data_IF_507062178577
#
_entry.id   IF_507062178577
#
_cell.length_a   1.000
_cell.length_b   1.000
_cell.length_c   1.000
_cell.angle_alpha   90.00
_cell.angle_beta   90.00
_cell.angle_gamma   90.00
#
_symmetry.space_group_name_H-M   'P 1'
#
loop_
_entity.id
_entity.type
_entity.pdbx_description
1 polymer ?
#
# COMPACT_ATOMS: atom_id res chain seq x y z
N UNK A 1 -36.52 17.35 -109.26
CA UNK A 1 -36.97 15.64 -109.20
C UNK A 1 -36.90 15.27 -107.98
N UNK A 2 -37.52 14.93 -107.21
CA UNK A 2 -37.64 13.62 -106.12
C UNK A 2 -36.67 13.87 -104.98
N UNK A 3 -37.49 14.30 -104.29
CA UNK A 3 -36.83 13.02 -102.60
C UNK A 3 -37.41 11.79 -103.03
N UNK A 4 -37.60 11.43 -101.54
CA UNK A 4 -37.21 11.47 -100.07
C UNK A 4 -36.78 10.41 -99.43
N UNK A 5 -36.69 10.35 -98.34
CA UNK A 5 -36.29 9.34 -97.04
C UNK A 5 -35.19 8.69 -96.65
N UNK A 6 -34.67 8.19 -95.44
CA UNK A 6 -35.12 6.99 -94.61
C UNK A 6 -34.21 7.18 -93.20
N UNK A 7 -34.99 7.15 -91.83
CA UNK A 7 -34.14 6.44 -90.63
C UNK A 7 -33.19 7.81 -90.23
N UNK A 8 -33.13 8.05 -88.39
CA UNK A 8 -33.74 7.72 -87.68
C UNK A 8 -33.24 6.24 -86.81
N UNK A 9 -32.06 6.22 -85.89
CA UNK A 9 -31.62 5.50 -85.13
C UNK A 9 -30.01 5.65 -84.72
N UNK A 10 -29.67 5.83 -84.15
CA UNK A 10 -29.53 4.94 -82.30
C UNK A 10 -28.86 6.44 -81.24
N UNK A 11 -29.91 7.05 -80.50
CA UNK A 11 -30.09 7.65 -79.56
C UNK A 11 -30.30 6.56 -78.30
N UNK A 12 -29.95 5.51 -77.93
CA UNK A 12 -29.61 4.95 -76.50
C UNK A 12 -28.35 4.01 -76.43
N UNK A 13 -27.18 4.09 -76.01
CA UNK A 13 -27.02 3.79 -74.90
C UNK A 13 -26.81 4.68 -73.62
N UNK A 14 -26.76 6.02 -73.45
CA UNK A 14 -26.28 6.88 -72.61
C UNK A 14 -27.59 6.67 -71.73
N UNK A 15 -28.58 6.56 -71.84
CA UNK A 15 -29.87 6.67 -70.68
C UNK A 15 -29.88 5.49 -69.71
N UNK A 16 -29.12 4.52 -70.58
CA UNK A 16 -29.05 3.18 -68.94
C UNK A 16 -27.84 3.54 -68.06
N UNK A 17 -26.75 4.76 -68.31
CA UNK A 17 -25.81 4.34 -67.29
C UNK A 17 -26.26 5.28 -66.29
N UNK A 18 -27.56 6.30 -66.51
CA UNK A 18 -27.63 7.30 -65.60
C UNK A 18 -28.43 6.69 -64.36
N UNK A 19 -29.04 5.79 -64.54
CA UNK A 19 -30.08 4.41 -64.07
C UNK A 19 -29.38 3.98 -62.38
N UNK A 20 -28.23 3.49 -62.84
CA UNK A 20 -27.37 2.50 -61.64
C UNK A 20 -26.75 3.68 -61.09
N UNK A 21 -27.44 4.51 -60.74
CA UNK A 21 -26.93 5.37 -59.26
C UNK A 21 -28.11 5.32 -58.54
N UNK A 22 -28.52 4.25 -57.39
CA UNK A 22 -29.26 4.66 -56.21
C UNK A 22 -29.84 3.17 -56.22
N UNK A 23 -28.42 2.05 -55.50
CA UNK A 23 -29.38 1.61 -53.89
C UNK A 23 -27.81 1.03 -53.59
N UNK A 24 -26.98 1.66 -53.13
CA UNK A 24 -25.95 1.39 -52.34
C UNK A 24 -26.91 1.20 -50.47
N UNK A 25 -27.29 0.11 -50.46
CA UNK A 25 -27.92 -0.56 -48.94
C UNK A 25 -27.12 0.24 -48.24
N UNK A 26 -26.94 0.93 -47.13
CA UNK A 26 -26.38 1.06 -45.98
C UNK A 26 -25.81 -0.36 -45.30
N UNK A 27 -24.22 -0.24 -45.39
CA UNK A 27 -23.60 -1.58 -44.74
C UNK A 27 -23.93 -1.57 -43.31
N UNK A 28 -24.28 -2.89 -43.31
CA UNK A 28 -24.94 -3.24 -41.89
C UNK A 28 -23.85 -2.54 -40.54
N UNK A 29 -24.70 -1.75 -39.32
CA UNK A 29 -23.56 -1.91 -38.16
C UNK A 29 -24.01 -2.89 -37.53
N UNK A 30 -22.96 -2.80 -35.72
CA UNK A 30 -22.98 -3.11 -35.20
C UNK A 30 -24.08 -3.57 -34.40
N UNK A 31 -25.49 -2.24 -34.51
CA UNK A 31 -26.92 -2.87 -34.30
C UNK A 31 -27.67 -3.54 -34.94
N UNK A 32 -27.20 -4.18 -36.35
CA UNK A 32 -28.15 -5.39 -36.69
C UNK A 32 -27.42 -6.55 -36.47
N UNK A 33 -26.15 -6.81 -35.27
CA UNK A 33 -25.69 -7.80 -34.78
C UNK A 33 -26.97 -8.24 -33.60
N UNK A 34 -26.27 -10.34 -34.08
CA UNK A 34 -27.98 -10.64 -33.46
C UNK A 34 -27.02 -10.11 -31.70
N UNK A 35 -25.51 -10.34 -31.19
CA UNK A 35 -25.77 -10.20 -30.03
C UNK A 35 -25.96 -8.67 -29.60
N UNK A 36 -26.20 -7.72 -30.33
CA UNK A 36 -26.11 -6.00 -30.00
C UNK A 36 -27.39 -5.61 -30.71
N UNK A 37 -28.05 -4.48 -29.89
CA UNK A 37 -28.74 -3.63 -30.57
C UNK A 37 -28.11 -2.21 -29.92
N UNK A 38 -29.32 -1.19 -30.77
CA UNK A 38 -29.21 0.01 -30.57
C UNK A 38 -30.36 0.82 -29.76
N UNK A 39 -30.66 1.33 -28.78
CA UNK A 39 -32.00 2.15 -28.63
C UNK A 39 -32.28 2.83 -28.94
N UNK A 40 -33.60 3.73 -28.42
CA UNK A 40 -33.60 5.05 -29.37
C UNK A 40 -32.80 6.58 -28.95
N UNK A 41 -32.11 6.10 -27.55
CA UNK A 41 -31.06 6.83 -27.17
C UNK A 41 -29.30 6.63 -27.75
N UNK A 42 -29.86 5.93 -28.99
CA UNK A 42 -28.12 5.78 -30.19
C UNK A 42 -27.26 5.38 -28.87
N UNK A 43 -27.88 4.21 -27.61
CA UNK A 43 -26.95 3.73 -27.35
C UNK A 43 -27.13 2.09 -27.71
N UNK A 44 -25.18 1.41 -28.15
CA UNK A 44 -25.22 0.39 -28.33
C UNK A 44 -25.38 -0.61 -27.34
N UNK A 45 -26.03 -1.87 -27.34
CA UNK A 45 -26.27 -2.35 -25.86
C UNK A 45 -25.66 -3.97 -26.43
N UNK A 46 -24.95 -4.42 -25.84
CA UNK A 46 -24.39 -5.46 -26.56
C UNK A 46 -24.92 -6.72 -24.74
N UNK A 47 -25.81 -7.80 -25.25
CA UNK A 47 -25.22 -8.55 -23.50
C UNK A 47 -25.61 -10.32 -24.86
N UNK A 48 -24.56 -10.73 -24.57
CA UNK A 48 -24.50 -11.81 -25.32
C UNK A 48 -24.83 -13.12 -24.64
N UNK A 49 -25.28 -14.17 -25.53
CA UNK A 49 -25.63 -15.44 -24.76
C UNK A 49 -25.02 -16.61 -25.09
N UNK A 50 -25.28 -17.94 -25.40
CA UNK A 50 -24.60 -18.98 -25.74
C UNK A 50 -23.89 -18.82 -27.02
N UNK A 51 -25.30 -18.79 -27.54
CA UNK A 51 -24.78 -18.60 -29.42
C UNK A 51 -24.18 -17.51 -29.67
N UNK A 52 -24.11 -16.61 -29.46
CA UNK A 52 -22.60 -15.64 -29.32
C UNK A 52 -22.51 -14.50 -28.28
N UNK A 53 -21.11 -15.11 -28.22
CA UNK A 53 -20.61 -14.75 -27.33
C UNK A 53 -19.01 -14.05 -27.31
N UNK A 54 -18.77 -14.19 -28.45
CA UNK A 54 -17.65 -12.57 -29.02
C UNK A 54 -18.01 -11.12 -29.71
N UNK A 55 -17.41 -10.11 -29.34
CA UNK A 55 -18.08 -8.97 -29.59
C UNK A 55 -16.52 -8.64 -30.25
N UNK A 56 -16.86 -7.74 -31.20
CA UNK A 56 -15.44 -7.16 -32.20
C UNK A 56 -16.11 -5.73 -32.39
N UNK A 57 -15.46 -4.44 -31.44
CA UNK A 57 -15.66 -3.44 -32.14
C UNK A 57 -14.59 -3.02 -33.49
N UNK A 58 -15.59 -1.88 -34.44
CA UNK A 58 -14.49 -2.08 -35.29
C UNK A 58 -15.15 -0.20 -35.84
N UNK A 59 -13.82 0.24 -36.65
CA UNK A 59 -14.25 1.60 -36.77
C UNK A 59 -15.07 1.89 -37.90
N UNK A 60 -14.56 1.25 -38.45
CA UNK A 60 -14.72 0.96 -40.00
C UNK A 60 -15.68 -0.47 -40.45
N UNK A 61 -16.10 -0.57 -41.78
CA UNK A 61 -16.52 -1.41 -42.59
C UNK A 61 -17.70 -1.83 -42.03
N UNK A 62 -18.23 -3.61 -42.46
CA UNK A 62 -19.74 -4.25 -42.00
C UNK A 62 -19.14 -4.30 -39.96
N UNK A 63 -20.40 -4.48 -39.61
CA UNK A 63 -20.66 -3.98 -38.32
C UNK A 63 -19.70 -3.40 -37.48
N UNK A 64 -19.70 -2.08 -38.13
CA UNK A 64 -18.64 -0.72 -37.39
C UNK A 64 -19.99 -0.51 -36.52
N UNK A 65 -19.36 0.46 -35.55
CA UNK A 65 -19.98 0.84 -34.25
C UNK A 65 -20.44 2.04 -35.22
N UNK A 66 -21.70 2.65 -34.76
CA UNK A 66 -22.66 3.83 -35.21
C UNK A 66 -21.82 4.87 -35.30
N UNK A 67 -21.80 5.76 -36.32
CA UNK A 67 -21.25 7.19 -35.82
C UNK A 67 -22.28 8.10 -34.79
N UNK A 68 -23.37 7.64 -34.42
CA UNK A 68 -24.15 8.24 -33.81
C UNK A 68 -24.21 7.94 -32.64
N UNK A 69 -23.77 6.73 -31.80
CA UNK A 69 -23.47 6.28 -30.42
C UNK A 69 -23.05 7.06 -29.88
N UNK A 70 -23.95 6.87 -28.36
CA UNK A 70 -24.02 7.76 -27.56
C UNK A 70 -23.22 7.26 -26.42
N UNK A 71 -23.56 6.21 -26.36
CA UNK A 71 -22.94 4.86 -24.93
C UNK A 71 -23.14 3.42 -25.78
N UNK A 72 -21.76 3.07 -25.25
CA UNK A 72 -21.40 1.79 -25.58
C UNK A 72 -21.91 0.99 -24.29
N UNK A 73 -22.40 -0.09 -24.24
CA UNK A 73 -22.69 -0.77 -23.38
C UNK A 73 -22.56 -2.35 -23.38
N UNK A 74 -21.67 -3.25 -22.83
CA UNK A 74 -21.11 -4.50 -23.15
C UNK A 74 -21.36 -5.53 -21.92
N UNK A 75 -21.93 -6.37 -21.67
CA UNK A 75 -22.23 -7.33 -20.89
C UNK A 75 -22.63 -8.97 -20.92
N UNK A 76 -22.00 -9.94 -20.01
CA UNK A 76 -21.84 -11.34 -20.28
C UNK A 76 -21.20 -11.72 -21.43
N UNK A 77 -20.16 -11.28 -22.42
CA UNK A 77 -19.85 -11.12 -23.72
C UNK A 77 -18.29 -12.61 -23.27
N UNK A 78 -18.26 -13.42 -23.65
CA UNK A 78 -16.98 -14.39 -23.25
C UNK A 78 -15.81 -13.88 -24.08
N UNK A 79 -15.70 -12.93 -25.16
CA UNK A 79 -14.86 -12.29 -25.09
C UNK A 79 -15.27 -10.91 -26.35
N UNK A 80 -14.66 -9.39 -25.44
CA UNK A 80 -14.75 -8.33 -26.30
C UNK A 80 -13.63 -7.84 -26.35
N UNK A 81 -13.03 -7.28 -28.09
CA UNK A 81 -12.02 -7.11 -28.65
C UNK A 81 -12.55 -5.65 -29.18
N UNK A 82 -11.74 -4.46 -28.96
CA UNK A 82 -11.68 -3.07 -29.30
C UNK A 82 -10.67 -3.06 -30.33
N UNK A 83 -11.05 -2.74 -31.53
CA UNK A 83 -10.07 -2.42 -32.70
C UNK A 83 -9.52 -1.02 -32.55
N UNK A 84 -8.31 -0.83 -33.08
CA UNK A 84 -7.51 0.38 -33.46
C UNK A 84 -8.62 1.34 -33.42
N UNK A 85 -8.52 2.83 -33.37
CA UNK A 85 -9.32 3.88 -33.30
C UNK A 85 -10.60 3.49 -33.42
N UNK A 86 -11.47 2.49 -32.99
CA UNK A 86 -12.40 2.39 -32.77
C UNK A 86 -13.62 3.43 -32.80
N UNK A 87 -13.43 3.98 -31.23
CA UNK A 87 -14.39 5.34 -30.85
C UNK A 87 -13.48 6.21 -31.16
N UNK A 88 -12.66 6.90 -32.36
CA UNK A 88 -12.34 7.83 -32.40
C UNK A 88 -13.31 8.95 -33.43
N UNK A 89 -14.72 8.60 -34.23
CA UNK A 89 -15.32 9.19 -35.31
C UNK A 89 -16.44 9.24 -34.65
N UNK A 90 -16.36 8.55 -33.17
CA UNK A 90 -17.89 8.86 -32.09
C UNK A 90 -18.28 10.36 -31.82
N UNK A 91 -18.34 11.16 -32.03
CA UNK A 91 -18.65 12.50 -31.74
C UNK A 91 -19.52 12.48 -30.19
N UNK A 92 -20.69 11.96 -30.59
CA UNK A 92 -21.45 11.69 -29.44
C UNK A 92 -21.22 10.51 -28.05
N UNK A 93 -20.39 10.31 -28.58
CA UNK A 93 -20.01 9.34 -27.53
C UNK A 93 -19.53 9.72 -26.28
N UNK A 94 -20.24 9.18 -24.80
CA UNK A 94 -20.10 9.96 -23.79
C UNK A 94 -19.99 8.25 -22.36
N UNK A 95 -20.28 7.25 -22.85
CA UNK A 95 -20.08 6.30 -22.22
C UNK A 95 -19.49 5.10 -22.86
N UNK A 96 -18.98 4.22 -22.41
CA UNK A 96 -17.69 2.72 -22.65
C UNK A 96 -18.17 2.40 -20.85
N UNK A 97 -19.29 1.16 -21.07
CA UNK A 97 -19.09 0.30 -19.97
C UNK A 97 -18.83 -1.38 -20.15
N UNK A 98 -18.26 -2.04 -20.15
CA UNK A 98 -17.97 -3.35 -20.28
C UNK A 98 -18.31 -4.33 -18.65
N UNK A 99 -19.04 -5.16 -18.51
CA UNK A 99 -19.39 -5.92 -17.33
C UNK A 99 -18.93 -7.54 -17.53
N UNK A 100 -19.15 -7.89 -16.79
CA UNK A 100 -18.70 -9.56 -16.91
C UNK A 100 -18.24 -10.01 -17.86
N UNK A 101 -17.02 -9.62 -18.24
CA UNK A 101 -16.18 -9.85 -19.63
C UNK A 101 -15.51 -11.03 -18.97
N UNK A 102 -15.08 -12.16 -19.91
CA UNK A 102 -14.06 -13.38 -19.59
C UNK A 102 -12.84 -12.89 -20.05
N UNK A 103 -12.91 -12.21 -21.48
CA UNK A 103 -11.66 -12.09 -22.13
C UNK A 103 -12.08 -10.27 -22.84
N UNK A 104 -11.19 -9.07 -22.58
CA UNK A 104 -10.88 -8.15 -22.94
C UNK A 104 -10.04 -7.16 -23.31
N UNK A 105 -9.86 -7.31 -24.65
CA UNK A 105 -8.58 -6.78 -25.38
C UNK A 105 -8.76 -5.36 -26.02
N UNK A 106 -8.73 -3.98 -25.01
CA UNK A 106 -8.46 -2.78 -25.82
C UNK A 106 -6.85 -2.29 -26.69
N UNK A 107 -6.85 -2.70 -28.20
CA UNK A 107 -5.96 -2.00 -28.69
C UNK A 107 -5.16 -0.55 -28.83
N UNK A 108 -4.21 -0.72 -29.32
CA UNK A 108 -3.79 0.77 -29.25
C UNK A 108 -4.44 1.84 -29.87
N UNK A 109 -5.02 3.00 -29.17
CA UNK A 109 -6.10 3.63 -29.94
C UNK A 109 -7.67 3.74 -29.72
N UNK A 110 -8.05 2.32 -29.27
CA UNK A 110 -8.70 2.35 -29.13
C UNK A 110 -10.19 2.36 -28.87
N UNK A 111 -10.03 3.61 -27.51
CA UNK A 111 -10.37 4.65 -26.96
C UNK A 111 -9.91 5.78 -26.85
N UNK A 112 -9.25 5.94 -27.75
CA UNK A 112 -8.47 7.66 -28.21
C UNK A 112 -9.83 8.48 -28.64
N UNK A 113 -10.04 9.40 -28.06
CA UNK A 113 -11.63 10.32 -27.98
C UNK A 113 -11.32 11.61 -27.78
N UNK A 114 -11.35 12.36 -28.74
CA UNK A 114 -11.35 14.05 -28.58
C UNK A 114 -11.86 14.86 -29.73
N UNK A 115 -13.09 14.44 -30.20
CA UNK A 115 -14.09 15.15 -31.16
C UNK A 115 -13.90 16.80 -31.14
N UNK A 116 -13.94 17.32 -30.24
CA UNK A 116 -13.58 18.56 -29.33
C UNK A 116 -12.36 19.02 -29.75
N UNK A 117 -12.23 20.60 -30.12
CA UNK A 117 -10.76 21.73 -30.05
C UNK A 117 -10.54 21.55 -28.46
N UNK A 118 -9.47 21.66 -28.32
CA UNK A 118 -8.79 21.33 -26.76
C UNK A 118 -9.39 22.45 -26.08
N UNK A 119 -9.71 23.54 -26.28
CA UNK A 119 -9.33 24.96 -25.94
C UNK A 119 -10.93 24.94 -24.85
N UNK A 120 -11.97 24.19 -25.45
CA UNK A 120 -13.36 24.31 -24.52
C UNK A 120 -13.28 22.69 -23.22
N UNK A 121 -13.22 23.88 -22.38
CA UNK A 121 -13.21 23.12 -20.90
C UNK A 121 -14.75 22.57 -20.14
N UNK A 122 -15.76 23.47 -21.35
CA UNK A 122 -17.00 23.14 -21.23
C UNK A 122 -17.90 21.67 -21.79
N UNK A 123 -16.98 21.01 -22.57
CA UNK A 123 -17.08 20.12 -23.18
C UNK A 123 -16.84 19.09 -22.13
N UNK A 124 -18.37 17.80 -21.88
CA UNK A 124 -17.96 16.54 -21.18
C UNK A 124 -17.00 15.63 -21.75
N UNK A 125 -16.57 15.19 -21.04
CA UNK A 125 -15.62 13.68 -21.49
C UNK A 125 -16.20 12.48 -21.54
N UNK A 126 -15.73 11.93 -21.89
CA UNK A 126 -15.47 9.91 -22.07
C UNK A 126 -15.70 9.50 -20.59
N UNK A 127 -17.09 8.70 -20.03
CA UNK A 127 -16.47 8.30 -19.32
C UNK A 127 -16.43 6.41 -19.28
N UNK A 128 -15.30 6.01 -18.70
CA UNK A 128 -14.88 4.72 -19.25
C UNK A 128 -14.92 3.66 -17.55
N UNK A 129 -15.95 2.64 -17.99
CA UNK A 129 -15.89 2.19 -16.99
C UNK A 129 -15.85 0.56 -16.97
N UNK A 130 -15.13 -0.58 -16.34
CA UNK A 130 -15.05 -2.22 -16.64
C UNK A 130 -15.25 -2.77 -15.31
N UNK A 131 -15.82 -3.21 -14.83
CA UNK A 131 -16.68 -4.43 -13.82
C UNK A 131 -16.31 -5.74 -14.41
N UNK A 132 -16.11 -6.68 -13.45
CA UNK A 132 -16.20 -7.89 -12.65
C UNK A 132 -15.59 -8.53 -14.05
N UNK A 133 -14.25 -8.10 -14.57
CA UNK A 133 -13.89 -8.58 -15.96
C UNK A 133 -12.59 -8.78 -15.83
N UNK A 134 -12.03 -9.90 -16.90
CA UNK A 134 -11.23 -10.14 -17.36
C UNK A 134 -10.15 -9.14 -17.84
N UNK A 135 -9.44 -8.12 -18.27
CA UNK A 135 -8.81 -7.51 -19.12
C UNK A 135 -7.59 -8.05 -19.22
N UNK A 136 -7.71 -8.70 -20.62
CA UNK A 136 -6.06 -9.24 -20.58
C UNK A 136 -4.97 -8.44 -21.44
N UNK A 137 -5.47 -7.67 -22.33
CA UNK A 137 -4.72 -6.35 -22.41
C UNK A 137 -5.43 -4.69 -22.73
N UNK A 138 -4.36 -3.65 -22.13
CA UNK A 138 -4.71 -2.85 -22.48
C UNK A 138 -3.61 -1.91 -23.46
N UNK A 139 -3.84 -2.28 -24.77
CA UNK A 139 -2.70 -1.70 -25.56
C UNK A 139 -2.13 -0.30 -25.48
N UNK A 140 -0.57 0.06 -25.61
CA UNK A 140 0.01 1.03 -25.65
C UNK A 140 -0.82 1.90 -26.50
N UNK A 141 -1.04 3.44 -25.64
CA UNK A 141 -2.02 4.55 -26.02
C UNK A 141 -3.60 4.08 -26.53
N UNK A 142 -3.76 3.45 -25.77
CA UNK A 142 -5.37 2.34 -26.14
C UNK A 142 -6.45 4.02 -25.62
N UNK A 143 -6.13 4.42 -24.54
CA UNK A 143 -6.97 5.63 -23.55
C UNK A 143 -6.47 6.93 -24.22
N UNK A 144 -6.90 7.78 -24.62
CA UNK A 144 -6.07 9.17 -25.19
C UNK A 144 -7.04 10.27 -25.04
N UNK A 145 -7.06 11.31 -25.10
CA UNK A 145 -8.14 12.57 -25.26
C UNK A 145 -9.21 12.88 -23.93
N UNK A 146 -9.69 13.17 -24.44
CA UNK A 146 -11.08 13.49 -23.48
C UNK A 146 -11.80 12.53 -22.41
N UNK A 147 -11.07 12.60 -21.25
CA UNK A 147 -11.92 11.61 -20.34
C UNK A 147 -12.20 12.05 -19.25
N UNK A 148 -13.49 11.72 -18.51
CA UNK A 148 -14.05 12.74 -16.96
C UNK A 148 -13.64 11.83 -15.93
N UNK A 149 -14.24 10.53 -16.73
CA UNK A 149 -13.70 9.25 -15.22
C UNK A 149 -13.13 7.74 -15.82
N UNK A 150 -12.50 7.12 -15.42
CA UNK A 150 -12.08 5.98 -15.60
C UNK A 150 -12.08 5.39 -14.21
N UNK A 151 -12.98 4.38 -14.39
CA UNK A 151 -13.40 3.54 -13.27
C UNK A 151 -13.09 1.69 -13.69
N UNK A 152 -11.79 1.31 -13.37
CA UNK A 152 -11.88 -0.31 -13.29
C UNK A 152 -12.34 -1.19 -12.05
N UNK A 153 -13.07 -1.67 -11.55
CA UNK A 153 -13.04 -2.68 -10.66
C UNK A 153 -13.49 -3.86 -10.56
N UNK A 154 -13.38 -4.66 -9.53
CA UNK A 154 -13.25 -6.05 -9.27
C UNK A 154 -12.53 -7.21 -10.60
N UNK A 155 -11.84 -6.77 -11.27
CA UNK A 155 -11.46 -7.06 -12.43
C UNK A 155 -10.04 -7.79 -12.37
N UNK A 156 -9.80 -8.25 -12.86
CA UNK A 156 -8.08 -8.99 -13.17
C UNK A 156 -7.82 -7.84 -14.69
N UNK A 157 -6.36 -7.47 -14.79
CA UNK A 157 -5.95 -6.85 -15.23
C UNK A 157 -4.45 -7.91 -15.86
N UNK A 158 -4.38 -8.14 -16.47
CA UNK A 158 -3.54 -9.29 -17.15
C UNK A 158 -1.76 -8.48 -17.78
N UNK A 159 -2.36 -7.65 -18.94
CA UNK A 159 -1.03 -6.79 -19.23
C UNK A 159 -1.51 -5.09 -19.64
N UNK A 160 -0.51 -4.59 -18.67
CA UNK A 160 -0.55 -3.49 -19.10
C UNK A 160 0.51 -2.47 -19.92
N UNK A 161 0.12 -2.06 -21.12
CA UNK A 161 1.57 -2.06 -21.71
C UNK A 161 1.65 -0.48 -21.40
N UNK A 162 2.96 0.37 -21.73
CA UNK A 162 3.41 1.46 -21.16
C UNK A 162 2.60 2.59 -22.11
N UNK A 163 2.54 3.01 -21.75
CA UNK A 163 1.40 4.45 -21.93
C UNK A 163 0.03 4.33 -22.32
N UNK A 164 -0.72 2.83 -22.22
CA UNK A 164 -2.07 2.69 -21.94
C UNK A 164 -2.76 3.93 -21.67
N UNK A 165 -2.62 4.54 -20.81
CA UNK A 165 -3.27 5.74 -20.37
C UNK A 165 -1.99 6.85 -20.61
N UNK A 166 -2.34 7.99 -21.29
CA UNK A 166 -1.51 9.00 -21.95
C UNK A 166 -2.28 10.05 -22.67
N UNK A 167 -1.84 11.27 -22.49
CA UNK A 167 -2.41 12.42 -23.01
C UNK A 167 -3.89 12.60 -22.85
N UNK A 168 -4.24 12.48 -21.39
CA UNK A 168 -5.58 12.37 -21.40
C UNK A 168 -5.58 13.99 -20.84
N UNK A 169 -6.97 14.55 -21.22
CA UNK A 169 -7.20 15.84 -20.88
C UNK A 169 -8.67 15.73 -19.50
N UNK A 170 -9.04 16.50 -19.14
CA UNK A 170 -10.38 16.88 -17.92
C UNK A 170 -10.56 15.77 -17.14
N UNK A 171 -9.51 14.40 -16.67
CA UNK A 171 -9.52 13.93 -16.01
C UNK A 171 -10.38 14.48 -14.66
N UNK A 172 -11.14 14.33 -14.15
CA UNK A 172 -12.00 13.84 -12.43
C UNK A 172 -11.42 13.11 -11.83
N UNK A 173 -11.76 12.22 -12.18
CA UNK A 173 -11.61 10.88 -11.52
C UNK A 173 -10.94 9.45 -12.35
N UNK A 174 -9.78 8.99 -11.87
CA UNK A 174 -9.10 7.45 -12.10
C UNK A 174 -9.35 6.64 -10.57
N UNK A 175 -10.07 5.25 -10.79
CA UNK A 175 -10.42 4.39 -9.53
C UNK A 175 -9.99 3.42 -10.36
N UNK A 176 -9.15 2.48 -9.46
CA UNK A 176 -8.94 1.20 -9.44
C UNK A 176 -9.32 0.75 -8.65
N UNK A 177 -10.16 -0.34 -7.78
CA UNK A 177 -11.11 -0.69 -7.13
C UNK A 177 -10.65 -2.14 -6.98
N UNK A 178 -10.61 -2.92 -6.05
CA UNK A 178 -10.61 -4.86 -6.09
C UNK A 178 -9.90 -5.49 -7.43
N UNK A 179 -8.81 -4.86 -7.76
CA UNK A 179 -8.59 -5.27 -9.12
C UNK A 179 -7.10 -6.34 -8.45
N UNK A 180 -6.85 -7.29 -9.87
CA UNK A 180 -5.66 -8.17 -9.56
C UNK A 180 -4.62 -7.81 -10.69
N UNK A 181 -3.22 -7.46 -10.67
CA UNK A 181 -2.50 -6.85 -11.34
C UNK A 181 -1.56 -8.10 -11.83
N UNK A 182 -1.61 -8.41 -13.15
CA UNK A 182 -0.49 -9.66 -13.29
C UNK A 182 0.94 -9.09 -13.85
N UNK A 183 0.69 -8.54 -14.69
CA UNK A 183 1.61 -7.51 -15.91
C UNK A 183 1.78 -6.11 -15.63
N UNK A 184 2.70 -5.49 -14.96
CA UNK A 184 2.48 -4.17 -15.58
C UNK A 184 3.93 -3.29 -15.92
N UNK A 185 4.22 -3.18 -17.26
CA UNK A 185 4.80 -2.46 -18.18
C UNK A 185 4.87 -0.87 -17.38
N UNK A 186 6.43 -0.92 -17.59
CA UNK A 186 6.67 0.90 -17.07
C UNK A 186 6.07 2.17 -17.89
N UNK A 187 5.67 3.20 -17.20
CA UNK A 187 4.87 4.13 -17.19
C UNK A 187 3.56 3.94 -17.94
N UNK A 188 3.06 3.03 -17.80
CA UNK A 188 1.43 2.74 -18.04
C UNK A 188 0.60 3.64 -18.25
N UNK A 189 0.59 4.96 -17.19
CA UNK A 189 -0.26 6.16 -17.24
C UNK A 189 0.87 6.85 -16.64
N UNK A 190 0.79 7.76 -17.42
CA UNK A 190 2.29 9.06 -18.32
C UNK A 190 1.39 10.22 -18.68
N UNK A 191 2.10 11.29 -18.58
CA UNK A 191 1.43 12.88 -18.51
C UNK A 191 0.55 13.27 -18.78
N UNK A 192 -0.16 13.13 -17.68
CA UNK A 192 -2.41 14.28 -17.64
C UNK A 192 -2.27 14.45 -16.17
N UNK A 193 -3.47 15.23 -16.07
CA UNK A 193 -3.57 15.86 -14.88
C UNK A 193 -4.74 15.47 -14.37
N UNK A 194 -4.73 14.86 -13.13
CA UNK A 194 -6.29 14.81 -12.60
C UNK A 194 -6.86 15.16 -11.45
N UNK A 195 -7.74 15.63 -11.15
CA UNK A 195 -8.64 15.59 -9.56
C UNK A 195 -8.05 14.65 -8.69
N UNK A 196 -8.48 13.50 -8.65
CA UNK A 196 -8.55 12.28 -7.99
C UNK A 196 -8.07 11.39 -8.27
N UNK A 197 -6.61 10.35 -7.78
CA UNK A 197 -6.49 8.60 -8.17
C UNK A 197 -6.25 8.19 -6.87
N UNK A 198 -7.14 7.31 -7.00
CA UNK A 198 -7.32 6.39 -6.23
C UNK A 198 -7.43 4.85 -6.42
N UNK A 199 -6.37 3.95 -5.64
CA UNK A 199 -6.06 2.82 -5.99
C UNK A 199 -6.58 1.89 -4.86
N UNK A 200 -7.54 0.98 -4.32
CA UNK A 200 -8.12 0.70 -3.93
C UNK A 200 -8.10 -0.97 -3.39
N UNK A 201 -7.83 -1.34 -2.45
CA UNK A 201 -7.49 -2.95 -3.10
C UNK A 201 -7.25 -3.84 -3.52
N UNK A 202 -7.70 -5.06 -3.83
CA UNK A 202 -6.75 -6.23 -4.90
C UNK A 202 -5.11 -6.01 -4.33
N UNK A 203 -4.50 -6.65 -5.60
CA UNK A 203 -3.16 -7.16 -5.33
C UNK A 203 -2.55 -7.05 -6.44
N UNK A 204 -1.15 -6.86 -6.49
CA UNK A 204 -0.38 -6.19 -7.06
C UNK A 204 1.29 -7.04 -6.65
N UNK A 205 1.58 -7.75 -7.91
CA UNK A 205 2.67 -8.60 -7.93
C UNK A 205 3.69 -7.89 -7.60
N UNK A 206 4.19 -6.79 -8.71
CA UNK A 206 5.33 -6.07 -9.01
C UNK A 206 4.45 -4.72 -9.28
N UNK A 207 4.94 -3.92 -9.18
CA UNK A 207 4.64 -1.79 -9.24
C UNK A 207 5.79 -1.52 -10.04
N UNK A 208 6.13 -1.44 -10.99
CA UNK A 208 7.34 -1.24 -11.76
C UNK A 208 7.69 0.26 -11.51
N UNK A 209 9.27 0.41 -11.61
CA UNK A 209 9.62 2.15 -11.81
C UNK A 209 8.24 2.80 -13.08
N UNK A 210 8.08 3.99 -12.10
CA UNK A 210 7.35 5.21 -13.39
C UNK A 210 6.28 4.73 -14.01
N UNK A 211 5.93 3.68 -12.69
CA UNK A 211 4.13 3.31 -12.70
C UNK A 211 2.91 4.21 -13.54
N UNK A 212 2.98 5.45 -12.12
CA UNK A 212 2.84 6.82 -12.31
C UNK A 212 3.77 7.70 -12.91
N UNK A 213 4.07 7.74 -13.80
CA UNK A 213 5.01 8.86 -15.00
C UNK A 213 4.56 10.07 -15.04
N UNK A 214 5.25 11.35 -13.95
CA UNK A 214 4.84 12.80 -14.16
C UNK A 214 3.65 12.97 -14.35
N UNK A 215 2.76 12.35 -13.33
CA UNK A 215 1.21 12.26 -13.00
C UNK A 215 0.75 13.59 -12.15
N UNK A 216 0.05 14.43 -12.60
CA UNK A 216 -0.21 15.95 -11.70
C UNK A 216 -2.10 15.49 -11.18
N UNK A 217 -1.82 15.35 -9.52
CA UNK A 217 -2.81 14.94 -9.08
C UNK A 217 -3.13 16.31 -7.87
N UNK A 218 -4.72 16.82 -8.58
CA UNK A 218 -4.79 18.17 -7.76
C UNK A 218 -5.56 18.62 -6.63
N UNK A 219 -6.05 17.06 -6.37
CA UNK A 219 -7.43 17.19 -4.97
C UNK A 219 -6.41 16.10 -4.07
N UNK A 220 -6.96 14.82 -3.98
CA UNK A 220 -7.05 13.24 -3.74
C UNK A 220 -5.63 12.50 -4.62
N UNK A 221 -4.47 12.20 -3.95
CA UNK A 221 -3.68 10.74 -3.80
C UNK A 221 -3.98 10.18 -3.19
N UNK A 222 -5.14 8.33 -3.25
CA UNK A 222 -5.17 7.43 -2.44
C UNK A 222 -4.44 6.11 -2.47
N UNK A 223 -4.40 5.30 -1.98
CA UNK A 223 -3.50 4.21 -1.72
C UNK A 223 -3.82 3.48 -0.66
N UNK A 224 -5.42 2.72 -1.11
CA UNK A 224 -5.74 1.79 0.16
C UNK A 224 -6.07 0.39 0.04
N UNK A 225 -5.58 -0.44 1.41
CA UNK A 225 -6.06 -1.63 1.30
C UNK A 225 -5.53 -2.74 0.32
N UNK A 226 -4.43 -1.87 -0.46
CA UNK A 226 -3.89 -2.67 -1.56
C UNK A 226 -2.54 -3.69 -0.79
N UNK A 227 -2.89 -5.16 -1.30
CA UNK A 227 -1.67 -6.18 -1.19
C UNK A 227 -0.48 -6.12 -2.65
N UNK A 228 0.78 -5.32 -2.20
CA UNK A 228 1.77 -5.49 -3.36
C UNK A 228 3.17 -6.10 -2.99
N UNK A 229 3.36 -6.97 -3.40
CA UNK A 229 4.55 -7.78 -3.34
C UNK A 229 6.03 -6.91 -3.79
N UNK A 230 6.38 -6.17 -4.57
CA UNK A 230 7.28 -5.18 -4.67
C UNK A 230 6.67 -4.24 -5.46
N UNK A 231 7.23 -2.85 -4.59
CA UNK A 231 7.24 -1.16 -4.75
C UNK A 231 8.36 -0.81 -5.34
N UNK A 232 8.68 -1.22 -6.59
CA UNK A 232 10.40 -0.41 -7.01
C UNK A 232 10.23 1.02 -7.04
N UNK A 233 11.90 1.40 -6.52
CA UNK A 233 12.01 3.35 -6.76
C UNK A 233 11.47 4.06 -7.79
N UNK A 234 10.68 5.19 -7.58
CA UNK A 234 10.29 6.26 -8.45
C UNK A 234 8.62 5.74 -9.28
N UNK A 235 8.63 4.52 -8.81
CA UNK A 235 6.92 3.98 -8.79
C UNK A 235 5.88 4.57 -8.82
N UNK A 236 5.59 5.67 -8.12
CA UNK A 236 4.66 6.40 -8.03
C UNK A 236 5.56 8.41 -8.15
N UNK A 237 5.44 8.76 -9.53
CA UNK A 237 5.92 10.13 -9.57
C UNK A 237 4.69 10.90 -9.77
N UNK A 238 4.27 11.54 -8.84
CA UNK A 238 3.33 12.50 -8.88
C UNK A 238 3.00 13.99 -8.15
N UNK A 239 2.59 14.93 -8.82
CA UNK A 239 2.91 15.81 -8.49
C UNK A 239 1.46 16.70 -8.18
N UNK A 240 1.46 17.74 -6.98
CA UNK A 240 0.49 18.64 -6.32
C UNK A 240 -0.61 17.96 -5.63
N UNK A 241 -0.81 16.56 -5.28
CA UNK A 241 -2.51 16.14 -4.33
C UNK A 241 -2.21 17.22 -3.08
N UNK A 242 -3.05 17.96 -2.85
CA UNK A 242 -3.66 18.20 -1.60
C UNK A 242 -3.70 17.88 -0.60
N UNK A 243 -3.82 16.41 -1.01
CA UNK A 243 -3.97 15.08 0.43
C UNK A 243 -3.43 14.16 -0.04
N UNK A 244 -2.57 13.27 0.78
CA UNK A 244 -2.35 12.19 0.11
C UNK A 244 -1.86 10.83 1.81
N UNK A 245 -3.08 9.97 1.01
CA UNK A 245 -3.28 9.01 1.69
C UNK A 245 -2.93 7.58 1.18
N UNK A 246 -2.20 6.88 2.55
CA UNK A 246 -1.73 5.72 1.99
C UNK A 246 -1.60 4.98 3.26
N UNK A 247 -2.72 3.70 3.34
CA UNK A 247 -3.55 3.25 4.64
C UNK A 247 -3.70 1.66 4.36
N UNK A 248 -3.53 1.22 5.57
CA UNK A 248 -3.69 -0.14 5.07
C UNK A 248 -3.55 -0.84 4.40
N UNK A 249 -2.46 -0.80 3.62
CA UNK A 249 -1.55 -1.70 2.38
C UNK A 249 -0.68 -2.89 3.71
N UNK A 250 -0.90 -3.68 2.58
CA UNK A 250 0.40 -4.96 2.91
C UNK A 250 1.46 -4.72 1.70
N UNK A 251 2.57 -4.35 2.36
CA UNK A 251 4.46 -4.45 1.20
C UNK A 251 4.76 -5.11 1.93
N UNK A 252 4.93 -5.98 0.66
CA UNK A 252 6.38 -6.95 1.30
C UNK A 252 7.93 -6.61 1.22
N UNK A 253 8.33 -5.61 -0.13
CA UNK A 253 9.25 -4.61 -0.31
C UNK A 253 8.92 -3.27 -0.99
N UNK A 254 9.35 -2.73 -0.02
CA UNK A 254 9.38 -1.27 -0.49
C UNK A 254 11.05 -0.17 -0.93
N UNK A 255 11.05 -0.28 -2.11
CA UNK A 255 12.51 0.15 -2.28
C UNK A 255 12.61 1.55 -2.18
N UNK A 256 14.02 2.57 -1.94
CA UNK A 256 13.87 3.48 -1.97
C UNK A 256 13.04 4.56 -2.56
N UNK A 257 12.39 5.84 -2.13
CA UNK A 257 11.64 6.84 -3.29
C UNK A 257 10.52 6.26 -3.93
N UNK A 258 10.09 5.10 -3.82
CA UNK A 258 8.93 3.72 -3.91
C UNK A 258 7.87 5.07 -4.29
N UNK A 259 7.17 6.09 -3.19
CA UNK A 259 6.49 6.92 -3.63
C UNK A 259 7.37 8.22 -3.24
N UNK A 260 7.28 8.90 -5.01
CA UNK A 260 8.38 10.09 -5.28
C UNK A 260 6.82 11.13 -5.40
N UNK A 261 6.69 11.62 -4.29
CA UNK A 261 5.53 12.49 -3.92
C UNK A 261 5.61 14.33 -3.78
N UNK A 262 5.80 15.16 -4.51
CA UNK A 262 5.45 16.37 -4.35
C UNK A 262 4.01 17.22 -3.97
N UNK A 263 3.40 16.92 -2.79
CA UNK A 263 2.56 17.61 -2.49
C UNK A 263 2.25 18.82 -1.62
N UNK A 264 0.95 19.52 -2.19
CA UNK A 264 0.64 20.66 -1.61
C UNK A 264 -0.24 20.43 -0.02
N UNK A 265 -0.04 19.78 0.50
CA UNK A 265 -0.70 19.29 2.18
C UNK A 265 0.10 18.46 2.76
N UNK A 266 -0.74 17.55 3.83
CA UNK A 266 0.13 16.85 4.56
C UNK A 266 0.09 15.57 4.02
N UNK A 267 0.93 14.13 4.45
CA UNK A 267 1.03 13.22 4.01
C UNK A 267 0.91 12.68 5.07
N UNK A 268 -0.17 11.44 4.87
CA UNK A 268 -0.65 10.52 5.92
C UNK A 268 -0.32 9.14 5.14
N UNK A 269 0.42 8.38 6.25
CA UNK A 269 0.99 6.42 5.94
C UNK A 269 0.50 6.36 7.29
N UNK A 270 -0.65 5.39 7.33
CA UNK A 270 -1.23 5.09 8.44
C UNK A 270 -1.55 3.26 8.41
N UNK A 271 -1.82 2.60 9.07
CA UNK A 271 -1.97 1.03 9.33
C UNK A 271 -2.13 0.30 8.39
N UNK A 272 -0.33 0.89 7.59
CA UNK A 272 0.52 -0.16 6.72
C UNK A 272 1.34 -1.11 7.18
N UNK A 273 1.29 -2.43 6.87
CA UNK A 273 1.75 -3.29 6.84
C UNK A 273 3.32 -3.76 6.54
N UNK A 274 4.57 -2.88 5.83
CA UNK A 274 5.51 -3.21 5.50
C UNK A 274 6.68 -4.42 6.00
N UNK A 275 7.29 -5.54 5.03
CA UNK A 275 7.80 -6.56 5.61
C UNK A 275 9.43 -5.64 5.36
N UNK A 276 9.71 -5.07 4.43
CA UNK A 276 10.81 -4.77 4.23
C UNK A 276 11.03 -3.38 3.68
N UNK A 277 11.18 -1.81 4.59
CA UNK A 277 11.58 -0.98 3.90
C UNK A 277 13.05 -0.31 4.09
N UNK A 278 13.51 -0.22 2.96
CA UNK A 278 14.83 0.05 2.06
C UNK A 278 15.03 1.21 2.77
N UNK A 279 16.50 1.80 2.60
CA UNK A 279 17.26 2.84 2.50
C UNK A 279 16.07 3.78 1.91
N UNK A 280 15.77 5.33 2.40
CA UNK A 280 15.34 6.18 1.84
C UNK A 280 14.10 6.12 1.20
N UNK A 281 13.56 5.01 1.68
CA UNK A 281 11.67 4.65 1.12
C UNK A 281 10.66 5.87 1.24
N UNK A 282 11.27 7.03 2.45
CA UNK A 282 10.49 7.92 2.76
C UNK A 282 11.23 9.45 1.92
N UNK A 283 11.91 9.17 1.51
CA UNK A 283 12.74 10.58 1.08
C UNK A 283 12.21 11.24 0.07
N UNK A 284 11.39 10.63 -0.71
CA UNK A 284 10.81 10.66 -2.38
C UNK A 284 9.54 11.84 -1.64
N UNK A 285 8.56 11.54 -0.81
CA UNK A 285 7.94 12.77 0.06
C UNK A 285 8.59 14.28 0.34
N UNK A 286 7.76 15.09 -0.70
CA UNK A 286 8.57 16.23 -0.40
C UNK A 286 6.72 17.67 -0.69
N UNK A 287 7.00 18.27 -0.35
CA UNK A 287 6.08 19.48 -0.83
C UNK A 287 6.37 20.82 -1.61
N UNK A 288 5.40 20.68 -2.87
CA UNK A 288 5.56 21.93 -3.31
C UNK A 288 6.18 23.43 -2.75
N UNK A 289 7.60 23.89 -3.47
CA UNK A 289 8.31 25.42 -3.29
C UNK A 289 6.86 26.33 -2.67
N UNK A 290 6.10 26.11 -3.54
CA UNK A 290 4.63 27.46 -3.15
C UNK A 290 4.30 27.66 -1.75
N UNK A 291 3.58 26.17 -1.66
CA UNK A 291 2.97 25.70 -0.62
C UNK A 291 3.94 26.09 1.09
N UNK A 292 5.15 25.29 0.15
CA UNK A 292 6.48 26.05 1.49
C UNK A 292 6.77 27.26 1.92
N UNK A 293 6.78 27.76 0.93
CA UNK A 293 6.99 29.24 0.78
C UNK A 293 5.68 30.00 2.24
N UNK A 294 4.78 29.73 1.77
CA UNK A 294 3.72 30.70 2.35
C UNK A 294 2.64 29.45 3.69
N UNK A 295 2.72 28.65 3.77
CA UNK A 295 2.52 27.72 4.72
C UNK A 295 3.40 27.35 5.59
N UNK A 296 4.76 26.80 5.71
CA UNK A 296 5.70 26.64 6.10
C UNK A 296 5.78 25.11 5.40
N UNK A 297 6.68 24.24 6.53
CA UNK A 297 6.81 22.69 6.29
C UNK A 297 5.59 22.18 6.77
N UNK A 298 5.01 21.41 5.92
CA UNK A 298 4.32 20.34 6.19
C UNK A 298 4.22 19.11 6.91
N UNK A 299 3.58 18.56 6.96
CA UNK A 299 3.63 17.34 8.30
C UNK A 299 3.73 16.04 7.00
N UNK A 300 4.57 14.90 7.87
CA UNK A 300 4.45 13.74 7.58
C UNK A 300 4.40 12.68 8.43
N UNK A 301 3.18 12.01 8.56
CA UNK A 301 2.69 11.49 9.38
C UNK A 301 2.47 10.10 9.02
N UNK A 302 3.45 9.21 10.05
CA UNK A 302 3.58 8.35 10.58
C UNK A 302 2.66 7.59 11.56
N UNK A 303 1.07 6.50 11.39
CA UNK A 303 0.51 6.52 12.54
C UNK A 303 0.30 4.48 12.57
N UNK A 304 0.42 3.77 13.70
CA UNK A 304 -0.04 2.56 13.79
C UNK A 304 0.94 1.89 12.36
N UNK A 305 1.91 1.83 11.96
CA UNK A 305 2.12 1.03 10.96
C UNK A 305 3.51 0.12 11.68
N UNK A 306 3.13 -0.79 11.05
CA UNK A 306 4.14 -2.41 11.48
C UNK A 306 5.16 -2.84 10.63
N UNK A 307 6.13 -2.34 10.49
CA UNK A 307 7.36 -2.69 9.52
C UNK A 307 8.52 -4.17 10.41
N UNK A 308 9.06 -5.07 9.69
CA UNK A 308 9.61 -6.31 9.89
C UNK A 308 11.12 -5.72 9.42
N UNK A 309 11.51 -5.60 8.46
CA UNK A 309 12.62 -5.23 8.17
C UNK A 309 13.15 -3.95 8.39
N UNK A 310 13.31 -3.12 9.30
CA UNK A 310 13.28 -1.43 9.61
C UNK A 310 14.90 -1.70 9.38
N UNK A 311 15.28 -0.37 8.99
CA UNK A 311 16.93 0.12 9.06
C UNK A 311 16.79 1.63 9.46
N UNK A 312 17.35 2.30 10.37
CA UNK A 312 17.41 3.84 10.85
C UNK A 312 17.61 4.52 9.35
N UNK A 313 18.45 3.91 8.49
CA UNK A 313 18.64 4.73 7.03
C UNK A 313 17.05 4.85 6.59
N UNK A 314 16.13 3.92 6.79
CA UNK A 314 15.26 3.99 5.96
C UNK A 314 14.44 4.81 6.16
N UNK A 315 14.22 5.62 7.32
CA UNK A 315 13.43 6.76 8.16
C UNK A 315 13.71 8.14 7.41
N UNK A 316 15.01 8.07 6.98
CA UNK A 316 15.66 9.36 6.24
C UNK A 316 14.26 9.85 5.37
N UNK A 317 14.06 11.16 5.67
CA UNK A 317 12.98 12.00 4.88
C UNK A 317 13.42 13.05 4.80
N UNK A 318 12.62 14.03 3.89
CA UNK A 318 13.10 15.49 3.27
C UNK A 318 12.89 16.21 4.84
N UNK A 319 13.80 17.01 5.57
CA UNK A 319 13.52 17.67 6.45
C UNK A 319 13.57 19.40 6.08
N UNK A 320 13.71 19.51 5.07
CA UNK A 320 13.84 20.72 4.25
C UNK A 320 12.36 21.21 3.94
N UNK A 321 11.60 20.32 3.58
CA UNK A 321 10.21 20.63 3.54
C UNK A 321 8.79 19.95 4.34
N UNK A 322 9.55 19.11 4.77
CA UNK A 322 8.44 18.29 5.54
C UNK A 322 9.21 18.26 7.33
N UNK A 323 8.06 17.89 8.17
CA UNK A 323 7.93 17.67 9.57
C UNK A 323 7.82 16.34 9.61
N UNK A 324 8.73 15.24 10.22
CA UNK A 324 7.72 13.76 10.47
C UNK A 324 7.28 14.17 11.46
N UNK A 325 6.17 13.31 12.10
CA UNK A 325 5.42 12.86 13.42
C UNK A 325 5.23 11.32 13.24
N UNK A 326 5.61 10.99 14.01
CA UNK A 326 5.52 9.50 14.03
C UNK A 326 4.57 9.40 15.64
N UNK A 327 3.12 8.68 15.26
CA UNK A 327 2.61 8.46 16.65
C UNK A 327 2.54 6.93 16.94
N UNK A 328 2.86 6.15 15.97
CA UNK A 328 3.07 4.74 16.23
C UNK A 328 3.37 4.06 15.11
N UNK A 329 4.77 3.41 15.47
CA UNK A 329 6.09 2.62 14.49
C UNK A 329 6.01 1.38 15.37
N UNK A 330 5.53 -0.12 14.71
CA UNK A 330 5.87 -1.39 15.40
C UNK A 330 6.62 -1.97 14.65
N UNK A 331 7.82 -2.14 15.16
CA UNK A 331 8.79 -3.26 14.68
C UNK A 331 8.40 -4.51 15.11
N UNK A 332 8.49 -5.37 14.22
CA UNK A 332 7.62 -6.93 14.35
C UNK A 332 9.58 -7.91 14.24
N UNK A 333 10.28 -7.70 15.33
CA UNK A 333 11.37 -8.19 15.65
C UNK A 333 11.21 -7.99 17.15
N UNK A 334 11.88 -9.20 17.82
CA UNK A 334 11.72 -8.98 19.04
C UNK A 334 13.06 -8.16 20.00
N UNK A 335 12.14 -7.29 21.19
CA UNK A 335 13.01 -6.06 22.00
C UNK A 335 14.74 -6.63 22.44
N UNK A 336 15.31 -6.25 22.04
CA UNK A 336 16.49 -6.69 22.22
C UNK A 336 17.70 -5.35 22.30
N UNK A 337 17.96 -5.03 23.68
CA UNK A 337 19.70 -3.71 24.25
C UNK A 337 20.41 -3.50 22.88
N UNK A 338 20.72 -4.28 21.67
CA UNK A 338 21.65 -3.78 20.73
C UNK A 338 20.77 -3.54 19.62
N UNK A 339 18.95 -4.03 19.25
CA UNK A 339 18.41 -2.67 18.97
C UNK A 339 18.45 -1.95 19.00
N UNK A 340 18.59 -1.85 20.21
CA UNK A 340 18.07 -0.10 21.12
C UNK A 340 19.73 0.45 20.47
N UNK A 341 20.05 0.31 21.18
CA UNK A 341 21.63 0.98 20.53
C UNK A 341 21.72 1.18 18.94
N UNK A 342 21.26 0.66 18.00
CA UNK A 342 21.21 0.82 16.95
C UNK A 342 20.39 2.14 16.63
N UNK A 343 19.56 2.23 17.72
CA UNK A 343 17.95 3.35 17.19
C UNK A 343 18.33 4.20 17.92
N UNK A 344 19.19 4.17 18.94
CA UNK A 344 19.99 5.53 19.84
C UNK A 344 19.65 7.03 19.41
N UNK A 345 20.36 7.51 18.53
CA UNK A 345 20.34 8.42 18.12
C UNK A 345 18.76 8.66 17.49
N UNK A 346 17.81 7.92 16.67
CA UNK A 346 16.67 8.35 16.14
C UNK A 346 16.18 9.05 17.37
N UNK A 347 15.74 7.75 18.14
CA UNK A 347 14.85 7.99 19.62
C UNK A 347 15.41 8.97 19.97
N UNK A 348 16.32 9.77 20.11
CA UNK A 348 16.95 11.20 20.89
C UNK A 348 15.88 12.59 19.72
N UNK A 349 16.15 12.33 18.83
CA UNK A 349 15.26 13.11 17.70
C UNK A 349 13.88 13.14 17.84
N UNK A 350 13.32 11.93 17.98
CA UNK A 350 11.69 11.73 17.30
C UNK A 350 10.78 11.26 18.72
N UNK A 351 11.69 11.29 20.09
CA UNK A 351 10.81 10.94 20.93
C UNK A 351 10.35 9.67 21.16
N UNK A 352 11.14 8.65 21.34
CA UNK A 352 10.25 7.27 21.96
C UNK A 352 9.19 6.36 21.29
N UNK A 353 8.64 6.99 19.88
CA UNK A 353 7.23 6.62 19.69
C UNK A 353 7.62 5.11 18.59
N UNK A 354 8.84 4.62 18.88
CA UNK A 354 9.03 3.10 17.97
C UNK A 354 8.80 2.18 18.99
N UNK A 355 7.70 1.06 19.17
CA UNK A 355 7.66 -0.58 19.66
C UNK A 355 8.28 -1.59 19.11
N UNK A 356 8.60 -2.84 19.60
CA UNK A 356 9.38 -3.51 19.44
C UNK A 356 8.40 -4.86 20.34
N UNK A 357 8.24 -6.03 19.77
CA UNK A 357 7.66 -7.25 19.83
C UNK A 357 8.42 -7.98 21.52
N UNK A 358 7.56 -7.97 22.37
CA UNK A 358 7.80 -8.68 23.37
C UNK A 358 7.38 -9.71 23.60
N UNK A 359 8.44 -10.60 23.76
CA UNK A 359 7.57 -12.08 23.61
C UNK A 359 7.69 -12.76 24.82
N UNK A 360 8.06 -12.18 26.02
CA UNK A 360 7.35 -12.87 27.11
C UNK A 360 5.78 -11.97 27.46
N UNK A 361 5.45 -10.93 27.02
CA UNK A 361 3.69 -10.84 27.23
C UNK A 361 3.19 -10.61 26.03
N UNK A 362 3.52 -10.93 24.70
CA UNK A 362 2.97 -11.07 23.51
C UNK A 362 2.54 -9.66 23.51
N UNK A 363 3.02 -8.71 23.48
CA UNK A 363 2.67 -7.46 23.10
C UNK A 363 3.85 -6.49 22.39
N UNK A 364 3.32 -5.35 21.84
CA UNK A 364 4.52 -4.32 21.32
C UNK A 364 4.46 -3.25 22.65
N UNK A 365 6.03 -3.07 23.04
CA UNK A 365 6.32 -2.11 24.53
C UNK A 365 7.14 -1.00 23.67
N UNK A 366 7.27 0.32 24.07
CA UNK A 366 8.47 1.09 23.28
C UNK A 366 9.77 0.87 23.57
N UNK A 367 10.49 0.87 22.58
CA UNK A 367 11.84 1.00 22.72
C UNK A 367 12.35 1.64 23.80
N UNK A 368 12.14 2.97 24.19
CA UNK A 368 12.59 3.66 25.30
C UNK A 368 12.29 2.88 26.95
N UNK A 369 10.93 2.31 26.65
CA UNK A 369 10.65 1.94 27.97
C UNK A 369 11.20 0.37 28.52
N UNK A 370 11.51 -0.35 27.22
CA UNK A 370 11.94 -1.51 27.10
C UNK A 370 14.05 -1.40 27.50
N UNK A 371 14.54 -0.46 26.98
CA UNK A 371 15.50 -0.49 27.22
C UNK A 371 15.85 0.76 29.03
N UNK A 372 14.79 1.29 29.11
CA UNK A 372 15.15 1.61 30.97
C UNK A 372 14.70 0.44 32.06
N UNK A 373 14.21 -0.63 31.30
CA UNK A 373 13.46 -2.24 32.49
C UNK A 373 14.31 -2.77 32.10
N UNK A 374 15.72 -3.03 31.21
CA UNK A 374 15.94 -4.44 30.69
C UNK A 374 17.97 -3.72 30.64
N UNK A 375 17.57 -2.77 29.71
CA UNK A 375 19.36 -2.47 29.17
C UNK A 375 20.15 -1.66 30.15
N UNK A 376 19.38 -0.91 31.30
CA UNK A 376 20.34 -0.58 32.28
C UNK A 376 21.44 -1.27 32.43
N UNK A 377 22.93 -0.46 32.87
CA UNK A 377 24.28 -1.43 33.77
C UNK A 377 23.81 -1.93 35.00
N UNK A 378 23.10 -0.98 35.67
CA UNK A 378 22.46 -1.52 37.26
C UNK A 378 21.58 -2.96 36.82
N UNK A 379 21.33 -3.56 36.18
CA UNK A 379 20.67 -4.79 36.27
C UNK A 379 21.62 -6.16 35.73
N UNK A 380 22.34 -6.09 34.69
CA UNK A 380 23.67 -6.77 34.71
C UNK A 380 24.44 -7.23 35.63
N UNK A 381 25.01 -5.81 36.40
CA UNK A 381 25.36 -5.72 37.69
C UNK A 381 25.03 -6.31 38.90
N UNK A 382 23.43 -6.09 38.91
CA UNK A 382 22.40 -6.31 40.69
C UNK A 382 22.78 -8.20 40.78
N UNK A 383 22.82 -8.88 39.68
CA UNK A 383 23.46 -10.02 40.23
C UNK A 383 24.30 -10.72 41.05
N UNK A 384 25.57 -9.89 40.03
CA UNK A 384 26.57 -9.52 40.75
C UNK A 384 26.91 -8.89 42.18
N UNK A 385 26.07 -7.91 42.40
CA UNK A 385 25.71 -7.23 43.76
C UNK A 385 25.09 -8.12 44.87
N UNK A 386 24.21 -9.05 44.21
CA UNK A 386 22.93 -9.71 45.41
C UNK A 386 24.38 -11.00 45.63
N UNK A 387 25.10 -11.54 44.51
CA UNK A 387 26.50 -12.40 44.67
C UNK A 387 27.37 -12.13 45.91
N UNK A 388 28.08 -10.53 45.54
CA UNK A 388 28.66 -10.14 46.39
C UNK A 388 28.15 -9.84 47.73
N UNK A 389 27.12 -9.11 47.80
CA UNK A 389 26.33 -9.18 49.42
C UNK A 389 26.24 -10.78 50.11
N UNK A 390 25.84 -11.55 49.49
CA UNK A 390 25.79 -12.51 50.51
C UNK A 390 26.59 -13.18 50.30
N UNK A 391 27.84 -13.19 50.35
CA UNK A 391 29.31 -13.58 50.36
C UNK A 391 29.91 -12.61 51.18
N UNK A 392 29.18 -10.95 51.54
CA UNK A 392 29.57 -10.68 52.33
C UNK A 392 29.41 -10.58 53.98
N UNK A 393 28.08 -11.18 53.81
CA UNK A 393 27.73 -11.62 55.25
C UNK A 393 27.60 -12.91 55.97
N UNK A 394 28.35 -13.91 54.82
CA UNK A 394 28.76 -14.52 55.11
C UNK A 394 30.05 -14.53 55.74
N UNK A 395 30.50 -13.63 55.28
CA UNK A 395 31.83 -13.68 55.58
C UNK A 395 31.87 -13.11 56.98
N UNK A 396 31.30 -11.82 57.49
CA UNK A 396 30.88 -11.29 58.31
C UNK A 396 30.35 -12.49 59.26
N UNK A 397 29.42 -13.14 59.11
CA UNK A 397 28.66 -14.15 60.00
C UNK A 397 30.15 -15.21 60.45
N UNK A 398 30.91 -15.38 59.39
CA UNK A 398 31.89 -16.79 59.78
C UNK A 398 33.36 -15.86 60.48
N UNK A 399 33.10 -14.69 60.40
CA UNK A 399 34.30 -13.69 61.59
C UNK A 399 33.60 -13.41 62.87
N UNK A 400 32.23 -13.66 63.01
CA UNK A 400 32.03 -13.19 64.54
C UNK A 400 31.88 -14.89 64.87
N UNK A 401 31.49 -15.52 64.02
CA UNK A 401 31.30 -16.66 64.63
C UNK A 401 32.81 -17.45 65.49
N UNK A 402 34.18 -17.06 64.49
CA UNK A 402 35.26 -16.85 64.99
C UNK A 402 35.52 -16.27 66.40
N UNK A 403 35.44 -15.04 66.36
CA UNK A 403 35.82 -14.34 67.09
C UNK A 403 35.08 -14.34 68.70
N UNK A 404 33.30 -15.27 68.51
CA UNK A 404 32.66 -15.78 69.48
C UNK A 404 33.69 -17.27 70.08
N UNK A 405 33.91 -17.88 69.39
CA UNK A 405 34.90 -19.36 69.57
C UNK A 405 36.37 -19.05 70.24
N UNK A 406 37.07 -17.64 69.57
CA UNK A 406 38.06 -17.76 70.32
C UNK A 406 37.99 -16.97 71.70
N UNK A 407 36.49 -16.19 71.79
CA UNK A 407 36.79 -15.71 73.57
C UNK A 407 36.28 -16.81 74.30
N UNK A 408 35.47 -17.78 74.04
CA UNK A 408 35.36 -18.71 74.38
C UNK A 408 36.37 -19.67 75.02
N UNK A 409 37.51 -19.89 73.82
CA UNK A 409 38.79 -20.64 73.96
C UNK A 409 39.52 -20.11 74.98
N UNK A 410 39.50 -18.84 75.14
CA UNK A 410 40.22 -17.87 75.74
C UNK A 410 39.49 -17.76 77.55
N UNK A 411 38.11 -17.94 77.34
CA UNK A 411 37.68 -17.93 78.87
C UNK A 411 38.09 -19.41 79.32
N UNK A 412 38.33 -20.35 78.62
CA UNK A 412 39.02 -21.66 79.06
C UNK A 412 40.26 -21.45 79.30
N UNK A 413 41.55 -21.00 78.95
CA UNK A 413 42.70 -20.81 79.37
C UNK A 413 42.77 -20.42 80.11
N UNK A 414 42.29 -19.44 81.00
CA UNK A 414 41.98 -18.53 82.25
C UNK A 414 41.99 -19.38 83.35
N UNK A 415 41.37 -20.85 83.25
CA UNK A 415 40.98 -21.54 84.36
C UNK A 415 42.31 -22.58 84.57
N UNK A 416 43.57 -21.93 84.60
CA UNK A 416 44.89 -22.70 85.60
C UNK A 416 43.92 -23.31 87.04
N UNK A 417 43.24 -24.84 86.69
CA UNK A 417 43.03 -25.37 88.30
C UNK A 417 44.30 -25.76 88.62
N UNK A 418 44.35 -25.09 89.77
CA UNK A 418 46.01 -25.98 90.66
C UNK A 418 45.36 -26.83 91.29
N UNK A 419 45.67 -28.26 90.82
CA UNK A 419 45.49 -29.12 91.70
C UNK A 419 46.07 -29.62 93.11
N UNK A 420 45.50 -29.73 94.22
CA UNK A 420 46.52 -29.77 95.55
C UNK A 420 46.50 -31.32 95.75
N UNK A 421 47.42 -31.78 95.58
CA UNK A 421 47.93 -33.42 96.60
C UNK A 421 47.41 -33.08 97.91
N UNK A 422 47.01 -34.09 98.24
CA UNK A 422 46.61 -34.94 99.42
C UNK A 422 45.55 -35.00 100.48
N UNK A 423 45.12 -36.26 100.21
CA UNK A 423 44.69 -37.48 101.25
C UNK A 423 43.18 -37.57 101.78
N UNK A 424 42.17 -37.94 100.96
CA UNK A 424 41.27 -38.80 101.57
C UNK A 424 40.52 -38.17 102.93
N UNK A 425 39.46 -37.48 102.87
CA UNK A 425 37.97 -37.76 103.48
C UNK A 425 36.75 -38.40 103.15
N UNK A 426 36.36 -38.95 103.81
CA UNK A 426 35.04 -40.07 104.08
C UNK A 426 33.99 -38.90 102.87
N UNK A 427 33.14 -40.30 102.08
CA UNK A 427 31.64 -40.41 102.30
C UNK A 427 30.50 -39.12 102.70
N UNK A 428 30.24 -38.57 101.86
CA UNK A 428 28.91 -37.87 102.19
C UNK A 428 28.08 -38.02 100.48
N UNK A 429 27.12 -38.47 100.75
CA UNK A 429 25.92 -38.54 100.08
C UNK A 429 25.43 -37.17 99.69
N UNK A 430 25.31 -36.77 98.22
CA UNK A 430 24.18 -35.85 97.86
C UNK A 430 23.09 -35.98 97.80
N UNK A 431 21.68 -36.04 98.61
CA UNK A 431 20.78 -35.81 98.26
C UNK A 431 20.25 -35.14 97.73
N UNK A 432 19.26 -35.57 96.31
CA UNK A 432 18.86 -35.19 94.90
C UNK A 432 17.58 -34.73 95.57
N UNK A 433 17.34 -32.95 95.36
CA UNK A 433 15.89 -32.39 95.75
C UNK A 433 15.13 -32.26 94.80
N UNK A 434 14.34 -32.70 93.68
CA UNK A 434 14.13 -32.73 92.57
C UNK A 434 12.52 -31.01 93.14
N UNK A 435 12.72 -30.26 92.73
CA UNK A 435 11.85 -29.42 92.60
C UNK A 435 11.08 -29.01 91.04
N UNK A 436 9.98 -29.40 90.66
CA UNK A 436 9.10 -29.04 89.79
C UNK A 436 8.62 -27.80 89.84
N UNK A 437 8.68 -27.07 88.96
CA UNK A 437 8.10 -25.87 88.83
C UNK A 437 7.68 -26.07 87.62
N UNK A 438 6.35 -26.85 86.81
CA UNK A 438 5.61 -26.45 85.79
C UNK A 438 4.65 -25.09 86.33
N UNK A 439 4.36 -24.38 85.55
CA UNK A 439 3.30 -24.05 84.56
C UNK A 439 2.99 -22.42 85.24
N UNK A 440 2.67 -21.30 84.10
CA UNK A 440 1.52 -21.64 82.64
C UNK A 440 1.90 -20.52 81.62
N UNK A 441 1.19 -21.45 80.31
CA UNK A 441 0.96 -20.11 79.31
C UNK A 441 0.44 -18.92 79.72
N UNK A 442 0.74 -18.04 78.38
CA UNK A 442 -0.54 -17.40 77.76
C UNK A 442 0.24 -16.41 76.79
N UNK A 443 -0.67 -16.73 75.15
CA UNK A 443 -1.06 -15.80 74.50
C UNK A 443 0.31 -14.62 73.83
N UNK A 444 0.76 -15.06 72.60
CA UNK A 444 0.15 -14.27 71.51
C UNK A 444 1.30 -14.82 70.27
#
# INVERSE_FOLDING_TARGET
MRGPALWVTYALPALVALLACSTAQPAPTLCDDDACRCDPFTRLICNCTRDYDEVTLRPDGPYRVPSTASGIVIDGCSRVHFLSDTIRGLIHLRNVEIRNVAHVVINERALAWSPFSRDSELNPGLRIAIHNSTVNEIGSHAVQGRVDDITITNSRISNLKPFAFSSLLGVKNIELGNNIFDNIEIQAFKKFSTLNFVLRGGEIGFIPSRFLSDVEVTNLFRVEGVTIEHLSSLAYLVHSPKRVLIESNKIDTMDGDGFHLVSQGPITFRNNSVKTLKKGALFGFSVDLDVLSTFGRQELLLDNNTVTNLMPSSLIFNRSSLTLRVDGLNINVSCSCALAEQWRDMLKEQGGIISCWYELENHFISLPTYVNSRCGAFKQNFWIYVVVGVILVVIAAAITIFFIVKHENEKKKKLQIVMPDGKTYRETEFHIVVERAELLTTDL
#
